data_IF_994153750322
#
_entry.id   IF_994153750322
#
_cell.length_a   1.000
_cell.length_b   1.000
_cell.length_c   1.000
_cell.angle_alpha   90.00
_cell.angle_beta   90.00
_cell.angle_gamma   90.00
#
_symmetry.space_group_name_H-M   'P 1'
#
loop_
_entity.id
_entity.type
_entity.pdbx_description
1 polymer ?
#
# COMPACT_ATOMS: atom_id res chain seq x y z
N UNK A 1 9.90 -17.79 -66.64
CA UNK A 1 10.88 -17.74 -67.89
C UNK A 1 12.27 -18.28 -67.18
N UNK A 2 12.71 -19.45 -67.26
CA UNK A 2 13.93 -20.00 -67.06
C UNK A 2 15.24 -20.62 -65.69
N UNK A 3 14.84 -21.68 -65.61
CA UNK A 3 16.15 -22.11 -64.86
C UNK A 3 17.14 -21.40 -65.78
N UNK A 4 18.41 -22.17 -65.34
CA UNK A 4 19.68 -22.15 -65.76
C UNK A 4 20.80 -23.04 -64.57
N UNK A 5 20.49 -24.27 -64.10
CA UNK A 5 21.77 -25.35 -63.88
C UNK A 5 23.28 -24.56 -64.55
N UNK A 6 24.25 -24.82 -63.58
CA UNK A 6 25.46 -24.92 -64.27
C UNK A 6 26.54 -25.89 -63.09
N UNK A 7 26.93 -27.11 -63.27
CA UNK A 7 27.38 -27.88 -63.12
C UNK A 7 28.73 -27.71 -63.87
N UNK A 8 30.07 -28.12 -62.76
CA UNK A 8 31.06 -28.85 -63.80
C UNK A 8 32.34 -27.69 -64.49
N UNK A 9 33.09 -28.53 -63.52
CA UNK A 9 34.80 -28.25 -64.09
C UNK A 9 35.71 -28.36 -63.15
N UNK A 10 36.34 -29.61 -62.76
CA UNK A 10 37.78 -30.38 -63.76
C UNK A 10 38.82 -29.52 -62.96
N UNK A 11 39.54 -30.44 -62.33
CA UNK A 11 41.26 -30.14 -62.67
C UNK A 11 41.60 -29.81 -60.99
N UNK A 12 42.30 -31.33 -60.42
CA UNK A 12 43.40 -32.24 -60.86
C UNK A 12 44.69 -30.93 -60.52
N UNK A 13 45.57 -31.33 -58.89
CA UNK A 13 46.74 -31.12 -58.76
C UNK A 13 47.36 -32.67 -57.40
N UNK A 14 47.19 -34.03 -57.85
CA UNK A 14 48.61 -34.37 -58.23
C UNK A 14 49.59 -34.13 -57.02
N UNK A 15 50.20 -35.69 -56.36
CA UNK A 15 51.49 -35.74 -56.53
C UNK A 15 52.31 -35.00 -55.26
N UNK A 16 52.78 -35.81 -54.21
CA UNK A 16 52.94 -36.96 -54.07
C UNK A 16 54.54 -37.40 -52.82
N UNK A 17 54.82 -37.72 -52.09
CA UNK A 17 55.81 -38.58 -51.37
C UNK A 17 55.42 -39.37 -50.32
N UNK A 18 55.37 -40.65 -49.93
CA UNK A 18 56.69 -41.12 -49.63
C UNK A 18 56.53 -42.26 -48.30
N UNK A 19 55.80 -43.21 -48.29
CA UNK A 19 56.75 -44.25 -48.59
C UNK A 19 57.69 -44.53 -46.90
N UNK A 20 57.00 -44.77 -46.14
CA UNK A 20 57.62 -45.88 -44.84
C UNK A 20 56.91 -47.30 -44.52
N UNK A 21 57.35 -48.41 -45.19
CA UNK A 21 56.56 -49.36 -44.72
C UNK A 21 56.93 -50.40 -43.78
N UNK A 22 56.30 -51.03 -43.10
CA UNK A 22 56.32 -52.34 -42.25
C UNK A 22 57.83 -52.23 -41.66
N UNK A 23 57.39 -52.01 -39.89
CA UNK A 23 58.17 -53.56 -39.37
C UNK A 23 57.55 -53.59 -38.17
N UNK A 24 57.05 -54.80 -37.83
CA UNK A 24 56.96 -56.01 -37.15
C UNK A 24 56.04 -55.55 -35.90
N UNK A 25 55.18 -56.91 -35.04
CA UNK A 25 54.83 -56.89 -34.01
C UNK A 25 53.23 -56.76 -33.51
N UNK A 26 52.86 -57.88 -33.78
CA UNK A 26 51.70 -58.09 -32.79
C UNK A 26 51.64 -58.13 -31.65
N UNK A 27 51.06 -56.95 -30.91
CA UNK A 27 50.36 -57.21 -29.87
C UNK A 27 49.27 -57.04 -29.63
N UNK A 28 48.45 -58.37 -29.01
CA UNK A 28 47.37 -58.14 -28.05
C UNK A 28 47.65 -57.15 -27.37
N UNK A 29 47.34 -55.66 -27.56
CA UNK A 29 46.84 -54.87 -26.95
C UNK A 29 45.24 -55.24 -26.34
N UNK A 30 44.99 -56.05 -25.15
CA UNK A 30 44.35 -56.47 -24.63
C UNK A 30 43.35 -55.21 -24.22
N UNK A 31 42.32 -54.67 -25.03
CA UNK A 31 41.18 -53.50 -24.44
C UNK A 31 40.75 -54.19 -23.35
N UNK A 32 41.63 -53.71 -22.49
CA UNK A 32 41.29 -53.56 -20.33
C UNK A 32 39.69 -52.57 -21.01
N UNK A 33 38.90 -53.26 -21.48
CA UNK A 33 37.58 -52.25 -20.55
C UNK A 33 37.58 -52.08 -19.14
N UNK A 34 37.96 -50.24 -19.19
CA UNK A 34 37.40 -50.45 -17.80
C UNK A 34 36.10 -50.69 -17.08
N UNK A 35 36.49 -52.11 -16.31
CA UNK A 35 35.29 -52.50 -15.92
C UNK A 35 34.80 -51.69 -14.88
N UNK A 36 33.38 -51.69 -14.99
CA UNK A 36 32.23 -50.84 -14.93
C UNK A 36 31.89 -50.46 -13.28
N UNK A 37 33.01 -51.19 -12.52
CA UNK A 37 33.00 -51.54 -11.46
C UNK A 37 32.98 -50.06 -10.25
N UNK A 38 33.71 -49.15 -10.69
CA UNK A 38 33.61 -47.89 -9.87
C UNK A 38 33.75 -46.96 -10.14
N UNK A 39 33.24 -46.56 -11.01
CA UNK A 39 33.13 -44.96 -11.23
C UNK A 39 32.49 -44.16 -10.25
N UNK A 40 33.06 -43.30 -9.43
CA UNK A 40 33.30 -42.65 -8.27
C UNK A 40 32.30 -41.44 -8.72
N UNK A 41 31.03 -41.35 -8.37
CA UNK A 41 30.26 -40.40 -8.91
C UNK A 41 29.86 -38.82 -7.97
N UNK A 42 30.62 -37.85 -9.17
CA UNK A 42 30.89 -36.49 -7.68
C UNK A 42 29.18 -36.00 -7.88
N UNK A 43 29.51 -35.11 -6.73
CA UNK A 43 28.34 -34.22 -5.74
C UNK A 43 28.35 -33.20 -6.46
N UNK A 44 27.10 -32.59 -6.67
CA UNK A 44 27.34 -31.12 -7.30
C UNK A 44 28.10 -30.14 -5.88
N UNK A 45 28.29 -29.13 -6.26
CA UNK A 45 28.71 -28.08 -4.98
C UNK A 45 27.61 -27.29 -4.95
N UNK A 46 26.45 -26.69 -6.17
CA UNK A 46 25.69 -25.99 -5.85
C UNK A 46 24.04 -26.86 -6.29
N UNK A 47 22.86 -26.69 -5.66
CA UNK A 47 22.07 -27.72 -5.56
C UNK A 47 20.67 -26.50 -5.45
N UNK A 48 19.99 -26.56 -6.36
CA UNK A 48 18.56 -26.07 -6.19
C UNK A 48 17.18 -26.63 -5.97
N UNK A 49 16.62 -26.75 -4.88
CA UNK A 49 15.81 -27.80 -4.23
C UNK A 49 14.41 -27.15 -4.05
N UNK A 50 13.21 -27.54 -4.20
CA UNK A 50 11.89 -27.38 -3.85
C UNK A 50 11.19 -27.76 -2.54
N UNK A 51 11.87 -28.88 -1.86
CA UNK A 51 11.49 -29.67 -0.53
C UNK A 51 12.32 -28.87 0.77
N UNK A 52 11.71 -28.78 1.46
CA UNK A 52 12.39 -28.34 2.95
C UNK A 52 13.08 -29.18 3.56
N UNK A 53 12.81 -30.71 3.44
CA UNK A 53 14.15 -32.11 3.74
C UNK A 53 14.67 -32.02 2.57
N UNK A 54 16.14 -31.92 2.75
CA UNK A 54 17.12 -31.97 1.55
C UNK A 54 17.71 -33.43 2.14
N UNK A 55 17.62 -34.36 1.14
CA UNK A 55 17.95 -35.40 1.00
C UNK A 55 19.50 -35.87 0.11
N UNK A 56 20.03 -36.82 0.47
CA UNK A 56 21.17 -36.56 -0.27
C UNK A 56 20.95 -37.09 -1.66
N UNK A 57 20.13 -38.12 -2.74
CA UNK A 57 19.87 -37.94 -3.83
C UNK A 57 20.03 -36.56 -4.60
N UNK A 58 19.32 -35.42 -3.57
CA UNK A 58 19.61 -34.40 -4.47
C UNK A 58 20.85 -33.66 -5.12
N UNK A 59 22.02 -34.23 -4.54
CA UNK A 59 23.25 -33.80 -4.56
C UNK A 59 23.98 -34.39 -6.15
N UNK A 60 23.38 -35.56 -6.11
CA UNK A 60 24.32 -36.46 -7.62
C UNK A 60 23.17 -35.92 -8.77
N UNK A 61 23.93 -36.50 -10.20
CA UNK A 61 23.65 -35.81 -11.95
C UNK A 61 22.90 -36.76 -11.78
N UNK A 62 21.97 -36.51 -13.20
CA UNK A 62 20.77 -37.80 -13.89
C UNK A 62 21.72 -38.55 -13.69
N UNK A 63 22.65 -39.27 -14.12
CA UNK A 63 23.62 -40.36 -14.74
C UNK A 63 23.29 -41.21 -13.73
N UNK A 64 23.48 -41.20 -12.72
CA UNK A 64 23.93 -41.91 -11.08
C UNK A 64 23.13 -43.39 -11.19
N UNK A 65 23.46 -44.28 -10.69
CA UNK A 65 22.66 -45.86 -10.91
C UNK A 65 21.52 -45.74 -10.02
N UNK A 66 20.01 -46.22 -10.38
CA UNK A 66 19.41 -46.34 -9.39
C UNK A 66 19.28 -46.50 -8.30
N UNK A 67 20.14 -47.99 -8.02
CA UNK A 67 20.61 -48.63 -6.54
C UNK A 67 21.04 -47.08 -5.95
N UNK A 68 21.79 -46.33 -6.21
CA UNK A 68 22.88 -45.51 -5.71
C UNK A 68 21.91 -44.13 -5.41
N UNK A 69 21.68 -44.17 -6.34
CA UNK A 69 20.20 -42.91 -5.83
C UNK A 69 18.82 -43.10 -4.81
N UNK A 70 18.43 -44.71 -4.82
CA UNK A 70 17.64 -44.85 -3.74
C UNK A 70 18.09 -44.98 -2.04
N UNK A 71 19.47 -45.44 -2.02
CA UNK A 71 20.21 -45.32 -0.75
C UNK A 71 21.11 -44.19 -0.72
N UNK A 72 20.93 -42.93 -1.49
CA UNK A 72 20.60 -41.74 -1.32
C UNK A 72 19.67 -40.97 -0.33
N UNK A 73 18.64 -41.22 -1.37
CA UNK A 73 17.56 -40.44 -0.68
C UNK A 73 16.71 -40.88 0.45
N UNK A 74 17.64 -42.08 0.65
CA UNK A 74 17.26 -42.25 2.30
C UNK A 74 17.48 -41.49 3.72
N UNK A 75 18.67 -40.84 3.16
CA UNK A 75 19.56 -40.20 3.81
C UNK A 75 19.01 -38.47 3.69
N UNK A 76 19.20 -38.32 5.25
CA UNK A 76 18.41 -36.83 5.41
C UNK A 76 19.85 -36.22 5.79
N UNK A 77 20.26 -34.70 5.24
CA UNK A 77 21.47 -33.98 5.14
C UNK A 77 20.72 -32.68 5.84
N UNK A 78 19.55 -32.03 6.04
CA UNK A 78 19.53 -31.35 6.44
C UNK A 78 18.12 -30.84 6.33
N UNK A 79 17.61 -29.53 6.88
CA UNK A 79 16.31 -28.91 6.50
C UNK A 79 16.35 -27.79 6.32
N UNK A 80 16.03 -26.82 5.21
CA UNK A 80 15.79 -25.74 5.40
C UNK A 80 14.28 -25.20 5.21
N UNK A 81 14.21 -24.10 6.60
CA UNK A 81 12.29 -23.68 6.73
C UNK A 81 12.48 -22.71 5.46
N UNK A 82 11.09 -22.86 5.62
CA UNK A 82 10.33 -22.00 4.89
C UNK A 82 10.42 -20.64 4.97
N UNK A 83 10.36 -19.93 3.68
CA UNK A 83 10.32 -19.96 2.30
C UNK A 83 11.11 -19.47 1.46
N UNK A 84 12.77 -18.77 2.70
CA UNK A 84 13.44 -18.92 1.70
C UNK A 84 15.28 -19.13 2.60
N UNK A 85 15.98 -19.79 2.21
CA UNK A 85 16.79 -20.49 2.81
C UNK A 85 18.15 -21.17 2.18
N UNK A 86 19.39 -21.19 2.29
CA UNK A 86 20.50 -21.53 1.95
C UNK A 86 21.35 -22.23 3.02
N UNK A 87 21.57 -23.68 2.99
CA UNK A 87 22.28 -24.21 3.49
C UNK A 87 23.60 -24.76 2.87
N UNK A 88 24.60 -23.93 3.57
CA UNK A 88 25.77 -24.81 3.25
C UNK A 88 26.21 -25.73 4.77
N UNK A 89 26.81 -26.93 3.42
CA UNK A 89 27.24 -27.89 4.33
C UNK A 89 28.56 -28.49 4.09
N UNK A 90 29.65 -28.32 5.15
CA UNK A 90 30.76 -28.63 4.88
C UNK A 90 30.85 -30.34 4.40
N UNK A 91 32.02 -30.63 3.65
CA UNK A 91 32.33 -31.47 3.24
C UNK A 91 32.67 -33.22 4.22
N UNK A 92 33.40 -32.50 5.16
CA UNK A 92 32.92 -33.23 6.07
C UNK A 92 31.75 -34.05 6.94
N UNK A 93 30.94 -32.60 7.15
CA UNK A 93 29.53 -33.63 7.39
C UNK A 93 28.83 -34.20 6.37
N UNK A 94 28.80 -33.90 5.06
CA UNK A 94 28.23 -35.11 4.28
C UNK A 94 29.43 -36.42 4.95
N UNK A 95 30.01 -36.18 4.52
CA UNK A 95 30.94 -37.43 4.52
C UNK A 95 30.41 -38.28 5.77
N UNK A 96 30.53 -37.49 7.09
CA UNK A 96 29.97 -38.12 8.63
C UNK A 96 28.50 -38.74 8.21
N UNK A 97 27.77 -38.19 7.35
CA UNK A 97 25.63 -37.97 7.27
C UNK A 97 25.56 -39.50 6.33
N UNK A 98 26.77 -39.95 5.06
CA UNK A 98 26.83 -40.63 4.41
C UNK A 98 27.45 -41.86 4.85
N UNK A 99 28.11 -41.59 5.29
CA UNK A 99 29.04 -42.94 6.07
C UNK A 99 29.38 -43.84 5.15
N UNK A 100 29.70 -45.22 4.87
CA UNK A 100 30.45 -46.42 4.03
C UNK A 100 30.04 -45.58 2.47
N UNK A 101 28.80 -45.02 1.98
CA UNK A 101 28.59 -44.79 0.67
C UNK A 101 29.54 -43.19 0.60
N UNK A 102 29.95 -42.73 1.16
CA UNK A 102 31.19 -41.59 1.00
C UNK A 102 32.23 -42.75 0.29
N UNK A 103 32.72 -43.11 0.53
CA UNK A 103 33.54 -43.82 -0.11
C UNK A 103 33.44 -43.76 -1.80
N UNK A 104 32.37 -43.85 -2.10
CA UNK A 104 31.66 -44.18 -3.62
C UNK A 104 31.78 -42.96 -4.31
N UNK A 105 31.17 -41.67 -3.33
CA UNK A 105 31.27 -40.20 -4.19
C UNK A 105 32.66 -39.67 -4.04
N UNK A 106 32.34 -38.64 -4.90
CA UNK A 106 33.44 -37.21 -4.83
C UNK A 106 32.86 -36.11 -4.29
N UNK A 107 33.15 -36.06 -2.65
CA UNK A 107 32.25 -35.01 -1.82
C UNK A 107 33.25 -33.55 -2.22
N UNK A 108 32.90 -32.48 -2.38
CA UNK A 108 33.48 -31.42 -2.54
C UNK A 108 33.48 -30.74 -0.81
N UNK A 109 34.36 -29.36 -0.90
CA UNK A 109 34.66 -28.87 0.51
C UNK A 109 33.96 -28.45 1.20
N UNK A 110 32.52 -28.17 0.10
CA UNK A 110 31.46 -27.63 0.42
C UNK A 110 30.08 -27.54 -0.61
N UNK A 111 29.18 -27.75 -0.06
CA UNK A 111 28.08 -27.67 -0.48
C UNK A 111 27.30 -26.56 -0.28
N UNK A 112 26.61 -25.78 -0.88
CA UNK A 112 25.24 -25.09 -1.00
C UNK A 112 24.32 -25.51 -1.74
N UNK A 113 23.23 -25.52 -0.85
CA UNK A 113 22.17 -25.64 -1.48
C UNK A 113 20.96 -24.47 -0.94
N UNK A 114 20.47 -24.51 -2.04
CA UNK A 114 19.31 -23.50 -1.98
C UNK A 114 18.00 -23.88 -2.38
N UNK A 115 17.16 -23.02 -1.90
CA UNK A 115 15.72 -23.14 -2.33
C UNK A 115 14.97 -22.70 -3.68
N UNK A 116 14.77 -23.32 -4.78
CA UNK A 116 14.15 -22.31 -5.81
C UNK A 116 12.93 -21.85 -5.27
N UNK A 117 13.18 -20.67 -5.94
CA UNK A 117 11.76 -19.63 -5.53
C UNK A 117 10.78 -18.78 -7.07
N UNK A 118 10.02 -19.41 -7.38
CA UNK A 118 9.48 -18.47 -8.88
C UNK A 118 9.56 -17.19 -8.01
N UNK A 119 9.51 -16.50 -9.37
CA UNK A 119 9.85 -14.87 -9.31
C UNK A 119 8.13 -14.46 -9.81
N UNK A 120 7.06 -13.50 -9.18
CA UNK A 120 5.96 -13.16 -9.16
C UNK A 120 6.47 -11.53 -9.68
N UNK A 121 6.07 -11.53 -10.78
CA UNK A 121 7.05 -9.76 -11.16
C UNK A 121 6.17 -8.80 -10.49
N UNK A 122 6.31 -7.78 -10.71
CA UNK A 122 5.90 -6.68 -9.83
C UNK A 122 4.66 -5.81 -10.69
N UNK A 123 5.24 -6.21 -11.92
CA UNK A 123 4.03 -5.38 -13.22
C UNK A 123 2.76 -6.37 -13.03
N UNK A 124 2.44 -7.53 -13.13
CA UNK A 124 1.34 -8.30 -12.85
C UNK A 124 0.58 -7.74 -11.70
N UNK A 125 1.40 -7.37 -10.58
CA UNK A 125 0.91 -7.31 -9.43
C UNK A 125 0.27 -5.58 -9.38
N UNK A 126 1.12 -4.35 -10.22
CA UNK A 126 0.92 -3.34 -10.09
C UNK A 126 -1.10 -3.15 -10.98
N UNK A 127 -0.61 -4.13 -12.45
CA UNK A 127 -1.70 -4.05 -13.21
C UNK A 127 -3.00 -4.82 -12.53
N UNK A 128 -2.97 -5.82 -11.51
CA UNK A 128 -3.57 -6.05 -10.87
C UNK A 128 -4.37 -5.15 -9.55
N UNK A 129 -3.17 -4.51 -8.97
CA UNK A 129 -4.14 -3.05 -8.16
C UNK A 129 -4.51 -2.16 -8.83
N UNK A 130 -4.04 -1.86 -10.29
CA UNK A 130 -4.58 -1.24 -10.68
C UNK A 130 -6.20 -1.21 -11.00
N UNK A 131 -6.37 -2.42 -11.43
CA UNK A 131 -7.90 -2.64 -12.05
C UNK A 131 -8.94 -2.92 -10.59
N UNK A 132 -8.52 -3.22 -9.48
CA UNK A 132 -9.08 -3.06 -8.48
C UNK A 132 -9.46 -2.01 -8.06
N UNK A 133 -8.35 -0.41 -8.14
CA UNK A 133 -8.54 0.64 -7.79
C UNK A 133 -9.29 1.26 -8.70
N UNK A 134 -9.53 0.98 -9.78
CA UNK A 134 -10.12 1.68 -10.98
C UNK A 134 -11.79 1.30 -11.28
N UNK A 135 -12.19 0.49 -10.87
CA UNK A 135 -13.34 -0.31 -11.17
C UNK A 135 -14.37 -0.02 -12.70
N UNK A 136 -15.50 -0.58 -13.02
CA UNK A 136 -16.52 0.33 -13.95
C UNK A 136 -16.06 1.33 -14.47
N UNK A 137 -16.20 2.54 -12.99
CA UNK A 137 -17.41 3.95 -13.55
C UNK A 137 -15.52 4.18 -13.08
N UNK A 138 -14.69 4.45 -14.51
CA UNK A 138 -13.51 5.15 -14.49
C UNK A 138 -13.61 6.24 -13.89
N UNK A 139 -13.68 6.65 -12.88
CA UNK A 139 -13.15 8.16 -12.38
C UNK A 139 -11.66 8.31 -12.67
N UNK A 140 -10.89 9.45 -13.08
CA UNK A 140 -9.27 9.71 -13.18
C UNK A 140 -8.69 9.40 -11.84
N UNK A 141 -8.28 8.37 -11.13
CA UNK A 141 -7.85 7.64 -9.77
C UNK A 141 -6.11 8.25 -10.60
N UNK A 142 -5.44 8.73 -9.71
CA UNK A 142 -4.08 8.51 -9.77
C UNK A 142 -3.62 7.30 -8.98
N UNK A 143 -3.07 6.25 -9.41
CA UNK A 143 -2.73 4.94 -8.29
C UNK A 143 -0.77 4.99 -8.19
N UNK A 144 -0.13 5.66 -6.63
CA UNK A 144 1.03 5.16 -6.63
C UNK A 144 1.67 4.13 -6.55
N UNK A 145 2.59 3.60 -7.72
CA UNK A 145 2.90 2.14 -7.71
C UNK A 145 4.23 2.10 -7.12
N UNK A 146 5.08 3.29 -6.34
CA UNK A 146 6.42 3.67 -5.74
C UNK A 146 6.90 2.34 -4.67
N UNK A 147 5.59 1.67 -4.07
CA UNK A 147 5.62 0.87 -3.00
C UNK A 147 5.11 -0.40 -3.64
N UNK A 148 5.33 -0.86 -4.79
CA UNK A 148 4.96 -2.14 -5.12
C UNK A 148 6.24 -2.74 -5.75
N UNK A 149 7.46 -3.73 -5.18
CA UNK A 149 8.14 -4.51 -5.00
C UNK A 149 7.91 -4.52 -6.75
N UNK A 150 9.18 -4.54 -7.39
CA UNK A 150 9.73 -4.59 -8.55
C UNK A 150 9.46 -6.19 -8.71
N UNK A 151 9.93 -7.27 -7.89
CA UNK A 151 9.73 -8.88 -7.52
C UNK A 151 9.38 -9.25 -6.12
N UNK A 152 8.16 -10.30 -6.03
CA UNK A 152 8.40 -11.15 -5.26
C UNK A 152 8.91 -12.24 -5.02
N UNK A 153 9.56 -13.25 -4.50
CA UNK A 153 9.98 -14.40 -4.46
C UNK A 153 9.31 -15.25 -3.67
N UNK A 154 8.57 -16.21 -4.53
CA UNK A 154 7.76 -17.23 -3.59
C UNK A 154 8.46 -18.48 -3.23
N UNK A 155 8.12 -19.14 -2.15
CA UNK A 155 8.50 -20.55 -2.10
C UNK A 155 7.82 -21.94 -2.41
N UNK A 156 8.46 -21.37 -3.76
CA UNK A 156 8.48 -22.61 -5.13
C UNK A 156 7.80 -22.20 -6.10
N UNK A 157 7.10 -22.96 -7.21
CA UNK A 157 6.65 -23.01 -8.12
C UNK A 157 4.62 -22.09 -8.12
N UNK A 158 4.40 -21.18 -8.72
CA UNK A 158 3.08 -20.66 -8.29
C UNK A 158 2.18 -21.20 -9.22
N UNK A 159 1.43 -22.01 -8.16
CA UNK A 159 0.00 -22.12 -9.13
C UNK A 159 -0.87 -21.44 -8.91
N UNK A 160 -1.22 -20.66 -8.29
CA UNK A 160 -2.14 -19.37 -7.96
C UNK A 160 -2.16 -18.42 -7.12
N UNK A 161 -2.61 -17.09 -7.45
CA UNK A 161 -2.26 -15.74 -6.61
C UNK A 161 -3.19 -15.12 -6.74
N UNK A 162 -3.74 -14.01 -5.60
CA UNK A 162 -4.76 -13.49 -6.23
C UNK A 162 -4.46 -11.69 -5.13
N UNK A 163 -4.93 -11.06 -5.15
CA UNK A 163 -4.53 -10.06 -4.09
C UNK A 163 -6.35 -9.05 -4.31
N UNK A 164 -6.19 -9.18 -2.89
CA UNK A 164 -7.73 -8.17 -2.30
C UNK A 164 -7.30 -7.36 -1.29
N UNK A 165 -8.31 -6.27 -1.47
CA UNK A 165 -8.48 -5.15 -0.24
C UNK A 165 -9.53 -5.40 0.82
N UNK A 166 -9.66 -5.22 1.99
CA UNK A 166 -10.15 -5.10 2.98
C UNK A 166 -10.33 -3.74 3.30
N UNK A 167 -10.35 -2.74 2.59
CA UNK A 167 -10.39 -1.18 2.36
C UNK A 167 -11.26 -1.28 2.06
N UNK A 168 -12.63 -0.26 2.65
CA UNK A 168 -13.80 0.23 1.96
C UNK A 168 -13.42 1.73 1.22
N UNK A 169 -12.15 2.22 2.11
CA UNK A 169 -12.06 3.62 1.36
C UNK A 169 -11.82 3.74 -0.01
N UNK A 170 -12.22 4.30 -0.87
CA UNK A 170 -11.50 4.59 -2.60
C UNK A 170 -10.38 5.22 -2.58
N UNK A 171 -10.35 6.57 -1.96
CA UNK A 171 -9.04 7.22 -2.08
C UNK A 171 -8.31 7.21 -0.66
N UNK A 172 -6.79 7.71 -0.64
CA UNK A 172 -6.21 7.39 0.32
C UNK A 172 -4.87 6.36 0.33
N UNK A 173 -4.69 5.87 1.87
CA UNK A 173 -3.53 4.36 1.66
C UNK A 173 -4.69 3.54 1.33
N UNK A 174 -4.44 2.56 0.73
CA UNK A 174 -5.24 1.53 0.40
C UNK A 174 -3.83 0.41 0.97
N UNK A 175 -4.72 -0.56 1.81
CA UNK A 175 -3.76 -1.75 2.03
C UNK A 175 -4.58 -3.40 1.08
N UNK A 176 -3.37 -3.62 0.26
CA UNK A 176 -4.13 -4.71 -0.64
C UNK A 176 -2.84 -6.14 0.74
N UNK A 177 -3.78 -7.44 0.53
CA UNK A 177 -3.27 -8.52 0.94
C UNK A 177 -3.42 -9.43 -0.52
N UNK A 178 -1.80 -9.68 -0.71
CA UNK A 178 -1.52 -10.46 -1.57
C UNK A 178 -1.52 -11.89 -0.86
N UNK A 179 -2.50 -13.15 -1.76
CA UNK A 179 -2.18 -14.02 -1.52
C UNK A 179 -1.74 -15.17 -2.64
N UNK A 180 -0.74 -16.06 -2.60
CA UNK A 180 0.07 -17.29 -3.61
C UNK A 180 -0.31 -18.40 -3.20
N UNK A 181 -0.99 -19.70 -3.93
CA UNK A 181 -0.60 -21.03 -3.38
C UNK A 181 0.26 -21.03 -4.02
N UNK A 182 1.30 -21.60 -3.52
CA UNK A 182 3.18 -22.45 -4.00
C UNK A 182 3.59 -24.08 -3.87
N UNK A 183 3.78 -24.58 -4.55
CA UNK A 183 4.41 -25.83 -4.26
C UNK A 183 5.26 -26.29 -2.74
N UNK A 184 5.62 -25.11 -2.71
CA UNK A 184 6.19 -24.81 -1.12
C UNK A 184 5.67 -24.63 0.06
N UNK A 185 4.22 -23.92 -0.30
CA UNK A 185 3.18 -23.37 0.77
C UNK A 185 2.83 -22.14 0.30
N UNK A 186 2.07 -21.89 1.22
CA UNK A 186 1.23 -20.91 1.29
C UNK A 186 1.84 -19.35 1.86
N UNK A 187 1.96 -18.31 0.69
CA UNK A 187 2.20 -17.32 0.82
C UNK A 187 1.49 -15.80 1.03
N UNK A 188 1.85 -14.80 1.90
CA UNK A 188 1.22 -13.89 1.87
C UNK A 188 1.69 -12.60 2.41
N UNK A 189 1.94 -11.56 1.68
CA UNK A 189 2.59 -10.17 1.73
C UNK A 189 1.14 -9.02 1.70
N UNK A 190 1.87 -7.89 2.45
CA UNK A 190 1.03 -6.76 2.49
C UNK A 190 1.75 -5.71 1.50
N UNK A 191 0.70 -4.81 0.68
CA UNK A 191 1.11 -4.05 -0.09
C UNK A 191 0.31 -2.84 -0.02
N UNK A 192 0.95 -1.79 0.64
CA UNK A 192 0.26 -0.52 0.80
C UNK A 192 0.11 0.14 -0.52
N UNK A 193 -0.08 1.29 -1.42
CA UNK A 193 -0.40 1.73 -1.93
C UNK A 193 -1.54 3.11 -1.60
N UNK A 194 -0.58 4.20 -2.39
CA UNK A 194 -1.48 5.64 -2.67
C UNK A 194 -2.61 6.05 -3.64
N UNK A 195 -3.84 5.93 -3.26
CA UNK A 195 -4.52 6.48 -4.56
C UNK A 195 -5.21 7.29 -4.32
N UNK A 196 -4.96 8.52 -4.85
CA UNK A 196 -5.45 9.86 -5.12
C UNK A 196 -6.58 10.39 -6.50
N UNK A 197 -7.10 10.73 -6.36
CA UNK A 197 -8.02 11.52 -7.53
C UNK A 197 -7.27 13.36 -7.88
N UNK A 198 -6.96 13.64 -9.41
CA UNK A 198 -7.58 14.51 -9.51
C UNK A 198 -8.75 15.60 -10.14
N UNK A 199 -9.21 16.75 -8.92
CA UNK A 199 -10.45 16.91 -9.41
C UNK A 199 -10.24 18.30 -9.81
N UNK A 200 -11.44 19.01 -10.53
CA UNK A 200 -11.49 20.40 -10.63
C UNK A 200 -12.18 21.24 -9.83
N UNK A 201 -11.60 21.82 -8.74
CA UNK A 201 -12.66 22.61 -7.52
C UNK A 201 -12.43 24.42 -8.08
N UNK A 202 -13.37 24.69 -7.55
CA UNK A 202 -13.13 26.11 -7.05
C UNK A 202 -12.38 26.60 -6.56
N UNK A 203 -11.72 27.35 -7.16
CA UNK A 203 -10.68 28.54 -6.37
C UNK A 203 -11.14 30.82 -5.76
N UNK A 204 -11.46 30.73 -4.90
CA UNK A 204 -11.77 31.89 -4.93
C UNK A 204 -10.41 32.98 -5.24
N UNK A 205 -10.54 33.78 -6.22
CA UNK A 205 -9.80 34.72 -6.70
C UNK A 205 -9.71 35.93 -6.18
N UNK A 206 -10.57 36.55 -5.08
CA UNK A 206 -10.28 37.65 -4.18
C UNK A 206 -11.33 37.06 -2.72
N UNK A 207 -11.00 38.06 -1.36
CA UNK A 207 -11.36 37.85 -0.28
C UNK A 207 -13.47 37.96 -0.71
N UNK A 208 -13.94 37.15 0.34
CA UNK A 208 -15.13 37.02 0.18
C UNK A 208 -16.00 36.84 2.00
N UNK A 209 -17.21 37.47 1.90
CA UNK A 209 -17.76 37.24 3.16
C UNK A 209 -18.87 36.85 3.36
N UNK A 210 -18.88 36.43 4.74
CA UNK A 210 -19.96 35.22 4.64
C UNK A 210 -21.14 35.85 4.21
N UNK A 211 -21.92 35.06 4.10
CA UNK A 211 -23.30 35.58 3.12
C UNK A 211 -23.45 36.28 2.07
N UNK A 212 -22.16 36.44 1.51
CA UNK A 212 -21.77 36.49 -0.11
C UNK A 212 -22.24 35.80 -0.72
N UNK A 213 -22.63 35.71 -2.10
CA UNK A 213 -23.18 34.55 -2.84
C UNK A 213 -22.11 34.88 -3.67
N UNK A 214 -21.59 33.32 -4.57
CA UNK A 214 -20.36 33.16 -5.21
C UNK A 214 -21.17 33.39 -6.30
N UNK A 215 -20.46 34.51 -7.11
CA UNK A 215 -20.45 34.45 -8.82
C UNK A 215 -18.63 34.29 -9.61
N UNK A 216 -19.68 34.01 -11.12
CA UNK A 216 -18.59 33.62 -11.68
C UNK A 216 -17.53 34.48 -11.93
N UNK A 217 -17.32 35.90 -11.31
CA UNK A 217 -15.77 36.22 -11.11
C UNK A 217 -14.90 36.15 -9.80
N UNK A 218 -15.50 35.82 -9.23
CA UNK A 218 -14.96 35.30 -7.57
C UNK A 218 -14.39 33.92 -7.45
N UNK A 219 -14.68 33.13 -8.39
CA UNK A 219 -13.68 32.38 -8.55
C UNK A 219 -13.21 31.52 -10.25
N UNK A 220 -12.34 30.50 -9.80
CA UNK A 220 -11.47 30.28 -11.13
C UNK A 220 -11.06 28.37 -10.65
N UNK A 221 -11.04 27.45 -12.13
CA UNK A 221 -11.22 26.59 -11.76
C UNK A 221 -9.85 25.86 -11.64
N UNK A 222 -9.31 24.98 -10.53
CA UNK A 222 -8.08 24.79 -10.35
C UNK A 222 -8.11 23.14 -10.25
N UNK A 223 -7.30 22.30 -10.31
CA UNK A 223 -6.82 21.02 -10.40
C UNK A 223 -6.07 20.71 -8.97
N UNK A 224 -6.85 19.99 -8.40
CA UNK A 224 -6.84 19.74 -7.07
C UNK A 224 -6.79 18.32 -6.81
N UNK A 225 -5.29 17.61 -6.00
CA UNK A 225 -5.35 16.51 -5.99
C UNK A 225 -6.26 16.10 -4.23
N UNK A 226 -6.96 14.94 -4.39
CA UNK A 226 -8.14 14.84 -3.48
C UNK A 226 -7.35 13.50 -2.75
N UNK A 227 -7.18 13.12 -1.37
CA UNK A 227 -6.44 12.10 -1.11
C UNK A 227 -7.50 11.08 0.14
N UNK A 228 -8.61 11.87 0.14
CA UNK A 228 -9.56 11.23 1.24
C UNK A 228 -10.96 11.95 0.75
N UNK A 229 -11.84 10.42 0.91
CA UNK A 229 -13.05 10.61 0.75
C UNK A 229 -14.02 11.32 2.15
N UNK A 230 -13.24 11.62 2.96
CA UNK A 230 -14.06 12.33 3.97
C UNK A 230 -14.40 13.49 3.88
N UNK A 231 -15.36 14.10 4.66
CA UNK A 231 -16.27 15.37 4.85
C UNK A 231 -15.58 16.01 4.53
N UNK A 232 -14.94 16.42 3.41
CA UNK A 232 -14.76 18.09 3.24
C UNK A 232 -14.19 18.21 1.63
N UNK A 233 -15.21 17.51 1.04
CA UNK A 233 -15.15 17.48 -0.41
C UNK A 233 -14.69 18.59 -1.28
N UNK A 234 -13.44 18.84 -1.90
CA UNK A 234 -13.19 20.59 -3.06
C UNK A 234 -14.52 20.61 -3.57
N UNK A 235 -15.38 22.08 -3.69
CA UNK A 235 -16.67 21.97 -4.84
C UNK A 235 -16.42 22.00 -6.29
N UNK A 236 -16.82 21.87 -7.16
CA UNK A 236 -16.57 22.11 -8.26
C UNK A 236 -17.02 23.15 -8.68
N UNK A 237 -16.53 23.63 -9.97
CA UNK A 237 -17.02 25.09 -10.26
C UNK A 237 -18.06 25.53 -10.78
N UNK A 238 -18.91 24.47 -11.19
CA UNK A 238 -20.25 24.52 -11.22
C UNK A 238 -21.69 24.62 -10.07
N UNK A 239 -20.44 23.71 -8.96
CA UNK A 239 -21.53 23.67 -7.39
C UNK A 239 -21.60 24.92 -6.55
N UNK A 240 -20.30 25.27 -6.98
CA UNK A 240 -19.87 26.56 -6.54
C UNK A 240 -20.57 27.82 -6.67
N UNK A 241 -20.99 28.37 -8.16
CA UNK A 241 -21.53 29.59 -8.25
C UNK A 241 -22.89 29.15 -8.08
N UNK A 242 -24.02 30.62 -7.63
CA UNK A 242 -24.78 31.13 -6.74
C UNK A 242 -25.00 30.20 -5.46
N UNK A 243 -23.91 29.71 -4.77
CA UNK A 243 -23.78 29.29 -3.06
C UNK A 243 -23.09 30.21 -2.28
N UNK A 244 -24.17 30.36 -1.29
CA UNK A 244 -23.39 31.70 -0.06
C UNK A 244 -22.45 30.55 0.45
N UNK A 245 -21.47 31.79 1.08
CA UNK A 245 -20.06 31.16 2.06
C UNK A 245 -20.66 31.68 3.51
N UNK A 246 -21.13 30.35 4.12
CA UNK A 246 -20.80 30.13 5.38
C UNK A 246 -20.00 31.34 6.16
N UNK A 247 -18.79 31.53 6.12
CA UNK A 247 -17.92 32.09 6.69
C UNK A 247 -16.76 32.73 6.00
N UNK A 248 -15.71 33.88 6.13
CA UNK A 248 -14.51 34.28 5.40
C UNK A 248 -13.98 33.38 5.31
N UNK A 249 -13.71 34.06 3.68
CA UNK A 249 -12.72 33.39 3.07
C UNK A 249 -11.73 34.12 2.16
N UNK A 250 -10.07 34.01 2.21
CA UNK A 250 -9.10 34.73 1.54
C UNK A 250 -9.07 34.19 0.13
N UNK A 251 -8.57 35.21 -0.75
CA UNK A 251 -8.26 34.99 -1.87
C UNK A 251 -7.06 33.04 -2.31
N UNK A 252 -7.27 32.44 -3.40
CA UNK A 252 -6.10 31.27 -3.37
C UNK A 252 -6.86 30.06 -2.58
N UNK A 253 -7.96 30.45 -1.66
CA UNK A 253 -8.87 29.00 -1.17
C UNK A 253 -9.56 28.38 -2.00
N UNK A 254 -9.40 27.24 -2.09
CA UNK A 254 -10.56 26.28 -2.91
C UNK A 254 -11.39 25.96 -1.72
N UNK A 255 -12.36 26.33 -2.47
CA UNK A 255 -13.72 25.84 -1.71
C UNK A 255 -14.06 24.70 -1.51
N UNK A 256 -14.91 24.28 -0.34
CA UNK A 256 -15.33 23.05 0.06
C UNK A 256 -16.96 23.21 0.46
N UNK A 257 -17.32 22.06 0.56
CA UNK A 257 -18.91 21.92 0.98
C UNK A 257 -19.29 22.80 2.41
N UNK A 258 -18.37 22.29 3.46
CA UNK A 258 -18.27 22.85 4.57
C UNK A 258 -17.98 24.24 4.72
N UNK A 259 -17.39 24.87 3.56
CA UNK A 259 -17.54 26.62 3.44
C UNK A 259 -18.93 27.33 2.56
N UNK A 260 -20.00 26.47 1.81
CA UNK A 260 -21.11 27.03 1.64
C UNK A 260 -22.03 26.77 2.74
N UNK A 261 -22.85 27.51 2.80
CA UNK A 261 -23.91 27.87 3.46
C UNK A 261 -25.56 26.62 2.99
N UNK A 262 -25.55 25.84 3.77
CA UNK A 262 -26.29 24.71 3.27
C UNK A 262 -27.74 24.80 4.28
N UNK A 263 -28.95 25.67 4.02
CA UNK A 263 -29.70 25.24 5.04
C UNK A 263 -31.10 26.18 4.35
N UNK A 264 -32.31 26.32 5.14
CA UNK A 264 -33.78 27.05 4.76
C UNK A 264 -33.70 28.66 5.29
N UNK A 265 -32.68 28.75 5.96
CA UNK A 265 -32.32 30.17 6.50
C UNK A 265 -30.74 30.77 5.78
N UNK A 266 -30.75 30.73 4.20
CA UNK A 266 -29.83 31.18 3.36
C UNK A 266 -29.65 32.46 3.92
N UNK A 267 -28.65 32.68 4.36
CA UNK A 267 -27.76 33.86 4.23
C UNK A 267 -27.45 34.71 3.41
N UNK A 268 -27.95 34.31 2.09
CA UNK A 268 -27.93 35.12 0.51
C UNK A 268 -28.37 36.42 0.81
N UNK A 269 -28.09 37.50 1.62
CA UNK A 269 -28.57 38.77 1.61
C UNK A 269 -29.28 38.80 0.34
N UNK A 270 -30.64 39.00 0.25
CA UNK A 270 -31.30 39.91 -0.77
C UNK A 270 -30.46 41.39 -1.01
N UNK A 271 -29.76 41.48 -1.50
CA UNK A 271 -29.14 42.68 -2.45
C UNK A 271 -30.08 43.08 -3.72
N UNK A 272 -31.77 43.02 -3.62
CA UNK A 272 -31.80 44.08 -4.73
C UNK A 272 -33.16 44.71 -3.79
N UNK A 273 -33.14 46.22 -3.07
CA UNK A 273 -33.78 47.16 -3.59
C UNK A 273 -33.06 47.79 -2.79
N UNK A 274 -32.86 48.77 -3.28
CA UNK A 274 -32.91 50.74 -3.26
C UNK A 274 -33.47 50.51 -2.05
N UNK A 275 -32.42 51.71 -1.63
CA UNK A 275 -32.97 52.91 -0.75
C UNK A 275 -34.11 52.97 -0.18
N UNK A 276 -33.85 52.24 1.83
CA UNK A 276 -34.29 52.62 2.61
C UNK A 276 -33.97 52.54 3.94
N UNK A 277 -33.51 53.62 4.53
CA UNK A 277 -33.30 53.47 6.20
C UNK A 277 -33.98 52.77 7.00
N UNK A 278 -33.90 51.32 6.77
CA UNK A 278 -34.89 50.15 7.91
C UNK A 278 -33.95 49.40 8.70
N UNK A 279 -33.15 49.83 10.02
CA UNK A 279 -32.88 49.46 11.13
C UNK A 279 -33.88 47.79 11.06
N UNK A 280 -33.76 47.00 10.23
CA UNK A 280 -34.63 45.78 10.77
C UNK A 280 -33.62 45.10 11.94
N UNK A 281 -34.27 45.30 12.93
CA UNK A 281 -34.41 44.50 14.37
C UNK A 281 -34.69 42.91 13.97
N UNK A 282 -33.35 42.57 14.02
CA UNK A 282 -33.54 40.67 14.69
C UNK A 282 -34.60 41.16 15.56
N UNK A 283 -35.56 40.41 15.41
CA UNK A 283 -36.58 39.75 16.28
C UNK A 283 -35.49 38.24 17.27
N UNK A 284 -34.38 38.94 17.73
CA UNK A 284 -34.60 38.59 19.33
C UNK A 284 -35.42 39.38 19.90
N UNK A 285 -36.88 38.94 20.97
CA UNK A 285 -37.44 39.44 21.71
C UNK A 285 -36.91 40.70 22.47
N UNK A 286 -36.60 41.85 22.31
CA UNK A 286 -35.76 42.84 22.47
C UNK A 286 -36.98 43.27 23.73
N UNK A 287 -37.19 41.75 24.75
CA UNK A 287 -37.93 41.66 26.39
C UNK A 287 -36.11 42.23 27.35
N UNK A 288 -35.77 43.23 27.17
CA UNK A 288 -35.07 43.91 28.33
C UNK A 288 -33.21 42.94 28.58
N UNK A 289 -32.62 43.78 27.43
CA UNK A 289 -31.40 43.60 27.78
C UNK A 289 -30.82 44.09 28.96
N UNK A 290 -31.50 44.96 29.89
CA UNK A 290 -31.13 45.93 31.35
C UNK A 290 -31.72 44.62 32.41
N UNK A 291 -32.28 43.30 32.06
CA UNK A 291 -32.73 42.64 32.91
C UNK A 291 -31.78 41.32 33.22
N UNK A 292 -30.45 40.95 32.29
CA UNK A 292 -29.36 39.95 32.10
C UNK A 292 -29.06 40.37 33.51
N UNK A 293 -28.75 38.95 34.41
CA UNK A 293 -28.37 38.55 35.26
C UNK A 293 -27.05 38.35 34.95
N UNK A 294 -26.27 37.99 33.76
CA UNK A 294 -24.81 37.89 33.24
C UNK A 294 -25.01 38.15 32.18
N UNK A 295 -23.80 39.35 31.97
CA UNK A 295 -23.59 39.89 30.71
C UNK A 295 -22.27 39.22 30.06
N UNK A 296 -22.39 39.36 28.69
CA UNK A 296 -21.29 39.01 27.63
C UNK A 296 -20.03 39.77 28.23
N UNK A 297 -19.00 38.64 28.68
CA UNK A 297 -17.22 38.84 28.91
C UNK A 297 -17.52 38.75 30.71
N UNK A 298 -18.45 38.74 31.29
CA UNK A 298 -18.15 38.75 32.78
C UNK A 298 -17.59 37.22 33.01
N UNK A 299 -17.32 37.43 34.22
CA UNK A 299 -16.65 35.92 34.93
C UNK A 299 -17.83 35.67 36.07
N UNK A 300 -17.79 34.17 35.72
CA UNK A 300 -18.75 34.18 36.22
C UNK A 300 -18.07 32.01 36.91
N UNK A 301 -18.66 31.93 38.04
CA UNK A 301 -18.58 30.33 38.50
C UNK A 301 -19.48 29.19 38.30
N UNK A 302 -19.02 28.86 36.78
CA UNK A 302 -19.42 27.12 36.61
C UNK A 302 -19.51 25.91 37.50
N UNK A 303 -20.50 25.67 37.95
CA UNK A 303 -20.80 24.56 39.05
C UNK A 303 -21.40 23.29 37.88
N UNK A 304 -20.40 22.34 38.13
CA UNK A 304 -20.74 20.76 37.92
C UNK A 304 -21.00 19.80 38.89
N UNK A 305 -22.17 19.41 39.33
CA UNK A 305 -22.65 18.56 39.85
C UNK A 305 -23.17 17.22 39.30
N UNK A 306 -22.07 16.12 39.71
CA UNK A 306 -22.28 14.76 38.81
C UNK A 306 -22.88 13.69 40.08
N UNK A 307 -23.83 13.39 41.00
CA UNK A 307 -24.10 12.09 42.50
C UNK A 307 -23.50 13.15 43.33
N UNK A 308 -22.29 12.80 43.79
CA UNK A 308 -21.88 13.12 45.44
C UNK A 308 -20.53 14.18 44.73
N UNK A 309 -20.16 14.24 43.58
CA UNK A 309 -19.23 15.35 43.15
C UNK A 309 -19.38 16.47 42.73
N UNK A 310 -19.06 17.49 43.42
CA UNK A 310 -19.04 18.88 43.18
C UNK A 310 -17.96 19.83 42.90
N UNK A 311 -17.75 20.58 41.32
CA UNK A 311 -17.02 20.77 40.98
C UNK A 311 -16.96 22.44 40.45
N UNK A 312 -16.42 23.43 41.22
CA UNK A 312 -16.31 24.69 40.71
C UNK A 312 -15.05 25.47 39.70
N UNK A 313 -15.54 26.16 38.63
CA UNK A 313 -14.57 25.98 37.76
C UNK A 313 -14.88 27.74 37.29
N UNK A 314 -13.84 28.87 37.34
CA UNK A 314 -13.61 29.63 37.24
C UNK A 314 -13.88 30.19 35.53
N UNK A 315 -14.91 30.71 35.11
CA UNK A 315 -15.34 30.21 33.36
C UNK A 315 -15.38 32.11 33.23
N UNK A 316 -15.58 32.57 31.59
CA UNK A 316 -16.06 33.35 31.36
C UNK A 316 -17.38 33.77 30.18
N UNK A 317 -18.08 34.48 30.62
CA UNK A 317 -19.53 34.30 29.17
C UNK A 317 -18.93 34.90 28.33
N UNK A 318 -19.37 34.26 27.31
CA UNK A 318 -19.46 34.47 25.49
C UNK A 318 -21.11 34.86 25.57
N UNK A 319 -22.05 35.30 25.54
CA UNK A 319 -23.26 35.26 25.67
C UNK A 319 -23.99 35.84 27.60
N UNK A 320 -24.94 36.70 27.33
CA UNK A 320 -25.64 37.37 28.04
C UNK A 320 -26.76 36.62 28.29
N UNK A 321 -27.62 36.44 29.44
CA UNK A 321 -28.77 35.73 29.74
C UNK A 321 -29.58 35.89 31.43
N UNK A 322 -30.14 36.22 31.29
CA UNK A 322 -31.07 36.05 32.87
C UNK A 322 -31.71 34.39 33.49
N UNK A 323 -31.67 34.17 34.46
CA UNK A 323 -31.71 32.54 35.39
C UNK A 323 -32.93 32.00 34.27
N UNK A 324 -32.15 30.99 33.96
CA UNK A 324 -33.10 29.92 33.14
C UNK A 324 -32.48 29.50 31.64
N UNK A 325 -31.36 30.77 31.36
CA UNK A 325 -31.53 30.91 30.03
C UNK A 325 -29.83 30.30 29.77
N UNK A 326 -29.98 29.12 28.54
CA UNK A 326 -28.60 28.57 28.47
C UNK A 326 -27.71 29.46 27.83
N UNK A 327 -26.99 29.39 28.18
CA UNK A 327 -25.41 30.15 27.85
C UNK A 327 -24.13 29.10 27.67
N UNK A 328 -22.92 30.28 26.25
CA UNK A 328 -22.05 29.80 26.08
C UNK A 328 -20.89 30.23 27.44
N UNK A 329 -20.02 29.42 27.66
CA UNK A 329 -19.22 29.70 28.73
C UNK A 329 -17.66 29.83 28.03
N UNK A 330 -16.45 30.07 28.61
CA UNK A 330 -15.07 29.67 28.14
C UNK A 330 -14.40 29.57 29.42
N UNK A 331 -14.26 28.24 29.75
CA UNK A 331 -13.46 27.72 30.85
C UNK A 331 -12.08 28.66 30.85
N UNK A 332 -12.07 29.41 32.44
CA UNK A 332 -10.56 29.73 32.15
C UNK A 332 -9.16 29.19 32.12
N UNK A 333 -9.35 27.90 32.72
CA UNK A 333 -8.70 27.31 32.86
C UNK A 333 -7.82 26.58 31.89
N UNK A 334 -8.47 25.53 30.77
CA UNK A 334 -8.19 24.93 29.50
C UNK A 334 -8.45 25.60 28.81
N UNK A 335 -9.12 27.23 28.24
CA UNK A 335 -9.61 27.42 27.50
C UNK A 335 -10.49 26.73 26.40
N UNK A 336 -11.71 26.13 27.16
CA UNK A 336 -12.44 24.91 26.88
C UNK A 336 -13.52 25.65 26.54
N UNK A 337 -14.64 25.60 25.44
CA UNK A 337 -15.87 26.08 25.28
C UNK A 337 -17.13 25.55 26.52
N UNK A 338 -17.50 25.74 27.43
CA UNK A 338 -18.86 24.42 28.02
C UNK A 338 -20.01 25.29 28.05
N UNK A 339 -20.85 24.65 28.13
CA UNK A 339 -22.42 25.38 27.63
C UNK A 339 -22.96 24.59 29.05
N UNK A 340 -23.79 25.66 29.97
CA UNK A 340 -24.88 25.82 31.08
C UNK A 340 -26.13 26.79 31.10
N UNK A 341 -26.48 25.97 32.24
CA UNK A 341 -27.84 27.47 32.58
C UNK A 341 -27.63 28.27 33.54
N UNK A 342 -28.19 29.22 33.57
CA UNK A 342 -27.74 30.61 34.02
C UNK A 342 -28.47 30.00 35.53
N UNK A 343 -28.36 30.26 36.72
CA UNK A 343 -29.16 29.76 38.03
C UNK A 343 -28.94 31.02 38.57
N UNK A 344 -28.06 32.00 38.95
CA UNK A 344 -28.02 33.28 39.92
C UNK A 344 -26.73 34.05 39.54
N UNK A 345 -26.69 35.26 39.52
CA UNK A 345 -25.97 36.30 39.28
C UNK A 345 -24.41 35.70 39.29
N UNK A 346 -23.59 35.45 38.68
CA UNK A 346 -22.61 34.88 38.47
C UNK A 346 -22.10 33.51 38.85
N UNK A 347 -23.46 32.67 39.20
CA UNK A 347 -23.01 31.04 38.54
C UNK A 347 -24.15 30.21 38.05
N UNK A 348 -23.12 29.60 37.04
CA UNK A 348 -24.36 28.75 36.03
C UNK A 348 -23.64 27.30 36.38
N UNK A 349 -24.81 26.54 36.03
CA UNK A 349 -24.57 25.17 36.45
C UNK A 349 -24.67 24.29 34.80
N UNK A 350 -24.21 23.16 34.67
CA UNK A 350 -24.22 22.05 34.30
C UNK A 350 -25.82 21.79 33.79
N UNK A 351 -26.03 21.88 32.29
CA UNK A 351 -26.92 21.45 31.53
C UNK A 351 -27.28 20.00 31.18
N UNK A 352 -28.22 19.23 31.81
CA UNK A 352 -28.29 17.88 31.87
C UNK A 352 -29.30 17.76 30.51
N UNK A 353 -29.09 17.12 29.44
CA UNK A 353 -29.78 17.46 28.34
C UNK A 353 -30.66 15.92 28.89
#
# INVERSE_FOLDING_TARGET
MNKYNLTRRIGSIVIGCGVAILCCCQANAAIIMPSAKDQITALKSTVLINSSEIKADCLIKSEASPELRENLAAIQLGHIPDPLGELVLAGSDIERKLGSLASRLSIPDHVTIRRAGAMLKGADIAERITSLCKGPDAEDLAVDLSRVPTNIVLPGALQNWEINTNSDNILGMRLFVLTAQTDGGPFRQLIQVRVSRIVEAAELTRLARPGETINNNMIRRKQVEVKSDQSNIPVTYAEAVGKCLGRFKSAGTVLRSSDLSTGSGNICKSSDKSDSNLRSESFVKVAKRDSWVIKPGENVDFHFNSGTLSLKIPARAVQGGSEGDEITLINLQNQRRIRGVIKEKGRVEYAQN
#
